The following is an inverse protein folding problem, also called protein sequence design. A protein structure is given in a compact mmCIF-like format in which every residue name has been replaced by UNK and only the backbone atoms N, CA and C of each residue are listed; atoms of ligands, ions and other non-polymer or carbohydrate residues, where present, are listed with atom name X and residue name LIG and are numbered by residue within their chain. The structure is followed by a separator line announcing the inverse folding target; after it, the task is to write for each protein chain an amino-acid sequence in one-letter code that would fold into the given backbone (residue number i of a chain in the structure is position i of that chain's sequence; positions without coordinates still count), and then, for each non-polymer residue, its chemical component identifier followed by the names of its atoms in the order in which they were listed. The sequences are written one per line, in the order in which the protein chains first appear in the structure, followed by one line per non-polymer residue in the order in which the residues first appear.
data_IF_288728279733
#
_entry.id   IF_288728279733
#
_cell.length_a   1.000
_cell.length_b   1.000
_cell.length_c   1.000
_cell.angle_alpha   90.00
_cell.angle_beta   90.00
_cell.angle_gamma   90.00
#
_symmetry.space_group_name_H-M   'P 1'
#
loop_
_entity.id
_entity.type
_entity.pdbx_description
1 polymer ?
#
# COMPACT_ATOMS: atom_id res chain seq x y z
N UNK A 1 33.45 -42.02 -37.34
CA UNK A 1 32.78 -40.91 -36.46
C UNK A 1 32.52 -39.81 -38.05
N UNK A 2 31.40 -40.30 -38.61
CA UNK A 2 30.71 -39.74 -39.67
C UNK A 2 29.34 -39.08 -39.55
N UNK A 3 28.91 -39.80 -38.66
CA UNK A 3 27.25 -39.34 -38.08
C UNK A 3 27.30 -37.57 -37.68
N UNK A 4 28.39 -36.94 -36.74
CA UNK A 4 28.37 -35.61 -36.25
C UNK A 4 28.65 -35.00 -37.24
N UNK A 5 28.70 -35.17 -38.17
CA UNK A 5 28.96 -34.27 -39.73
C UNK A 5 27.92 -34.22 -40.68
N UNK A 6 26.92 -34.78 -40.20
CA UNK A 6 25.45 -35.07 -40.88
C UNK A 6 24.83 -33.58 -41.09
N UNK A 7 24.58 -32.88 -42.02
CA UNK A 7 23.62 -31.59 -41.91
C UNK A 7 22.40 -31.61 -41.14
N UNK A 8 21.77 -32.98 -40.77
CA UNK A 8 20.73 -33.03 -40.14
C UNK A 8 21.67 -32.99 -38.36
N UNK A 9 22.43 -33.59 -38.21
CA UNK A 9 22.60 -33.72 -37.05
C UNK A 9 22.83 -32.15 -36.63
N UNK A 10 23.76 -31.19 -37.67
CA UNK A 10 24.12 -29.67 -37.13
C UNK A 10 22.48 -29.01 -36.78
N UNK A 11 21.82 -29.11 -37.92
CA UNK A 11 20.07 -28.66 -37.36
C UNK A 11 19.27 -28.83 -36.35
N UNK A 12 19.84 -30.70 -35.96
CA UNK A 12 18.83 -30.72 -34.87
C UNK A 12 19.64 -29.94 -33.33
N UNK A 13 21.12 -29.81 -33.48
CA UNK A 13 21.99 -29.21 -32.31
C UNK A 13 21.35 -27.86 -32.02
N UNK A 14 21.52 -27.04 -33.60
CA UNK A 14 21.21 -25.72 -33.39
C UNK A 14 19.91 -25.38 -32.81
N UNK A 15 18.97 -26.28 -33.27
CA UNK A 15 17.18 -25.92 -32.50
C UNK A 15 17.53 -26.66 -31.00
N UNK A 16 18.14 -27.33 -30.45
CA UNK A 16 18.30 -27.62 -29.07
C UNK A 16 18.92 -26.41 -28.67
N UNK A 17 20.27 -25.80 -29.11
CA UNK A 17 21.02 -24.80 -28.84
C UNK A 17 19.83 -23.79 -28.63
N UNK A 18 19.08 -23.29 -29.61
CA UNK A 18 18.15 -22.15 -29.50
C UNK A 18 17.23 -22.57 -28.57
N UNK A 19 16.59 -23.19 -28.03
CA UNK A 19 15.77 -24.10 -26.98
C UNK A 19 16.54 -23.42 -26.07
N UNK A 20 17.68 -23.59 -25.76
CA UNK A 20 18.32 -23.71 -24.11
C UNK A 20 18.53 -22.67 -23.78
N UNK A 21 19.03 -21.43 -25.22
CA UNK A 21 19.46 -20.20 -24.94
C UNK A 21 17.72 -19.45 -24.25
N UNK A 22 16.85 -19.48 -24.76
CA UNK A 22 15.91 -19.16 -25.14
C UNK A 22 15.20 -19.40 -23.15
N UNK A 23 15.48 -20.19 -22.71
CA UNK A 23 15.30 -21.23 -20.93
C UNK A 23 15.65 -20.09 -20.77
N UNK A 24 17.47 -20.44 -21.02
CA UNK A 24 18.15 -20.11 -20.37
C UNK A 24 17.71 -17.97 -19.93
N UNK A 25 17.31 -17.73 -21.22
CA UNK A 25 17.09 -16.03 -21.31
C UNK A 25 15.83 -15.86 -20.17
N UNK A 26 14.60 -16.57 -20.37
CA UNK A 26 13.07 -16.44 -20.11
C UNK A 26 13.50 -16.66 -18.18
N UNK A 27 14.20 -17.97 -18.15
CA UNK A 27 14.92 -18.19 -16.26
C UNK A 27 15.18 -16.73 -16.43
N UNK A 28 16.70 -16.42 -16.18
CA UNK A 28 17.04 -15.44 -16.12
C UNK A 28 15.95 -14.16 -15.69
N UNK A 29 15.28 -13.40 -16.38
CA UNK A 29 14.19 -12.43 -16.35
C UNK A 29 13.87 -12.85 -15.23
N UNK A 30 12.87 -14.14 -14.93
CA UNK A 30 12.23 -14.76 -13.93
C UNK A 30 13.14 -14.47 -12.61
N UNK A 31 14.10 -14.96 -12.09
CA UNK A 31 15.14 -14.82 -11.66
C UNK A 31 15.36 -13.73 -10.95
N UNK A 32 15.78 -12.15 -11.57
CA UNK A 32 15.80 -10.70 -11.29
C UNK A 32 14.11 -10.47 -10.94
N UNK A 33 13.26 -10.89 -11.64
CA UNK A 33 12.06 -10.26 -10.87
C UNK A 33 11.31 -11.07 -9.33
N UNK A 34 11.42 -11.94 -9.39
CA UNK A 34 11.74 -12.83 -8.39
C UNK A 34 12.38 -11.90 -6.94
N UNK A 35 13.58 -11.95 -7.46
CA UNK A 35 14.93 -11.23 -6.58
C UNK A 35 14.13 -9.65 -6.23
N UNK A 36 13.85 -9.06 -6.80
CA UNK A 36 12.88 -7.30 -6.55
C UNK A 36 11.86 -7.68 -5.26
N UNK A 37 11.10 -9.05 -5.90
CA UNK A 37 9.72 -9.30 -5.46
C UNK A 37 10.11 -9.33 -3.63
N UNK A 38 11.50 -10.40 -3.64
CA UNK A 38 11.31 -11.11 -2.32
C UNK A 38 11.81 -9.61 -1.59
N UNK A 39 13.07 -8.89 -2.07
CA UNK A 39 13.64 -7.37 -1.31
C UNK A 39 12.31 -6.34 -1.06
N UNK A 40 11.24 -6.57 -1.70
CA UNK A 40 10.47 -5.16 -1.71
C UNK A 40 9.61 -5.72 -0.29
N UNK A 41 9.45 -7.64 -0.47
CA UNK A 41 8.73 -7.92 0.75
C UNK A 41 8.80 -7.78 2.17
N UNK A 42 10.83 -7.84 2.06
CA UNK A 42 11.37 -8.04 3.07
C UNK A 42 11.83 -6.65 3.70
N UNK A 43 11.48 -5.40 2.43
CA UNK A 43 11.29 -3.73 3.35
C UNK A 43 10.02 -3.86 4.01
N UNK A 44 8.85 -4.32 3.42
CA UNK A 44 7.52 -4.48 4.31
C UNK A 44 7.53 -4.96 5.08
N UNK A 45 7.94 -6.23 5.57
CA UNK A 45 8.04 -6.62 6.78
C UNK A 45 8.92 -6.00 7.83
N UNK A 46 9.90 -5.24 7.65
CA UNK A 46 10.75 -4.35 8.20
C UNK A 46 10.29 -3.32 8.42
N UNK A 47 9.45 -2.29 7.13
CA UNK A 47 8.39 -1.35 8.00
C UNK A 47 7.41 -1.55 8.78
N UNK A 48 6.85 -2.61 8.54
CA UNK A 48 5.67 -2.91 9.84
C UNK A 48 6.18 -3.28 10.88
N UNK A 49 7.30 -3.67 11.27
CA UNK A 49 7.92 -4.57 12.46
C UNK A 49 8.16 -2.83 13.16
N UNK A 50 8.87 -2.23 12.53
CA UNK A 50 8.98 -0.48 12.81
C UNK A 50 7.73 -0.24 13.47
N UNK A 51 6.91 -0.09 12.79
CA UNK A 51 5.49 0.22 13.08
C UNK A 51 4.81 -0.58 14.19
N UNK A 52 4.90 -1.59 14.26
CA UNK A 52 4.50 -2.08 15.67
C UNK A 52 5.56 -1.68 16.77
N UNK A 53 6.81 -1.68 16.74
CA UNK A 53 7.40 -1.34 17.61
C UNK A 53 7.31 -0.34 18.43
N UNK A 54 6.94 0.64 17.55
CA UNK A 54 6.64 2.21 18.02
C UNK A 54 5.10 2.13 18.33
N UNK A 55 4.27 1.38 18.01
CA UNK A 55 2.54 1.29 18.90
C UNK A 55 3.03 0.60 20.10
N UNK A 56 4.05 -0.27 19.99
CA UNK A 56 3.96 -0.85 21.31
C UNK A 56 4.65 0.15 22.44
N UNK A 57 5.92 1.07 21.98
CA UNK A 57 6.28 2.17 22.80
C UNK A 57 5.53 2.97 23.39
N UNK A 58 4.44 3.61 22.46
CA UNK A 58 3.42 4.32 22.60
C UNK A 58 2.51 3.97 23.18
N UNK A 59 2.14 2.97 23.40
CA UNK A 59 1.05 1.78 24.48
C UNK A 59 1.82 2.09 25.70
N UNK A 60 3.02 2.13 25.55
CA UNK A 60 3.78 1.74 27.14
C UNK A 60 3.90 3.06 27.42
N UNK A 61 3.89 3.98 27.08
CA UNK A 61 4.19 5.47 27.71
C UNK A 61 2.75 5.85 28.00
N UNK A 62 1.64 5.53 26.55
CA UNK A 62 0.03 6.42 27.43
C UNK A 62 -0.23 5.59 28.57
N UNK A 63 0.26 3.77 29.11
CA UNK A 63 -0.24 3.23 29.79
C UNK A 63 0.62 3.65 31.49
N UNK A 64 1.59 4.53 31.14
CA UNK A 64 3.00 4.89 32.37
C UNK A 64 2.19 5.60 33.11
N UNK A 65 2.36 5.54 34.50
CA UNK A 65 2.03 5.76 35.66
C UNK A 65 1.69 7.74 35.20
N UNK A 66 2.99 8.20 34.49
CA UNK A 66 2.87 9.49 34.53
C UNK A 66 1.55 10.18 33.25
N UNK A 67 1.61 9.41 32.51
CA UNK A 67 0.87 9.39 31.28
C UNK A 67 -1.00 9.56 32.06
N UNK A 68 -1.16 8.51 33.11
CA UNK A 68 -2.54 8.27 33.70
C UNK A 68 -2.36 9.91 34.63
N UNK A 69 -1.53 10.04 35.12
CA UNK A 69 -1.61 11.58 36.07
C UNK A 69 -1.68 12.76 35.27
N UNK A 70 -1.30 12.61 34.49
CA UNK A 70 -1.33 13.71 32.93
C UNK A 70 -2.91 13.48 32.71
N UNK A 71 -2.99 12.06 32.69
CA UNK A 71 -5.17 12.55 32.36
C UNK A 71 -5.71 12.93 33.20
N UNK A 72 -5.53 12.44 34.28
CA UNK A 72 -6.27 12.69 35.37
C UNK A 72 -6.32 14.16 35.78
N UNK A 73 -4.93 14.65 35.60
CA UNK A 73 -5.13 16.26 35.66
C UNK A 73 -5.48 17.47 34.32
N UNK A 74 -5.65 16.68 33.25
CA UNK A 74 -6.33 17.46 32.44
C UNK A 74 -7.72 17.39 32.64
N UNK A 75 -8.50 16.28 32.90
CA UNK A 75 -9.85 16.21 33.61
C UNK A 75 -9.95 17.17 34.96
N UNK A 76 -9.31 17.12 35.69
CA UNK A 76 -9.45 18.08 36.79
C UNK A 76 -9.21 19.21 36.69
N UNK A 77 -8.68 19.89 35.21
CA UNK A 77 -8.45 21.11 34.90
C UNK A 77 -7.13 21.76 36.04
N UNK A 78 -6.36 20.72 36.41
CA UNK A 78 -5.03 21.27 37.01
C UNK A 78 -3.60 21.51 36.33
N UNK A 79 -3.49 22.75 36.09
CA UNK A 79 -2.23 22.95 35.51
C UNK A 79 -1.06 22.83 36.36
N UNK A 80 0.02 22.19 35.65
CA UNK A 80 1.29 22.46 36.56
C UNK A 80 2.17 23.93 36.26
N UNK A 81 2.95 24.30 37.31
CA UNK A 81 3.62 25.72 37.07
C UNK A 81 4.14 25.42 35.66
N UNK A 82 3.91 25.99 34.79
CA UNK A 82 5.05 26.23 32.79
C UNK A 82 4.46 25.56 31.86
N UNK A 83 2.58 24.82 32.25
CA UNK A 83 1.99 24.12 31.20
C UNK A 83 1.12 25.59 30.41
N UNK A 84 0.70 25.56 28.83
CA UNK A 84 0.29 26.59 28.50
C UNK A 84 -1.03 25.56 27.85
N UNK A 85 -2.24 25.98 27.77
CA UNK A 85 -3.46 25.40 27.33
C UNK A 85 -3.62 26.65 26.36
N UNK A 86 -3.65 25.61 24.87
CA UNK A 86 -3.94 26.43 23.53
C UNK A 86 -5.61 25.96 23.47
N UNK A 87 -6.54 27.13 23.70
CA UNK A 87 -7.79 26.97 23.09
C UNK A 87 -7.73 27.53 21.82
N UNK A 88 -8.17 26.11 21.20
CA UNK A 88 -8.52 26.17 19.93
C UNK A 88 -10.07 27.10 19.62
N UNK A 89 -10.66 28.06 19.42
CA UNK A 89 -11.56 28.21 19.11
C UNK A 89 -12.48 27.88 18.13
N UNK A 90 -13.41 27.11 18.62
CA UNK A 90 -14.42 26.30 17.63
C UNK A 90 -14.35 26.89 16.52
N UNK A 91 -14.21 26.76 15.29
CA UNK A 91 -14.36 26.87 13.74
C UNK A 91 -16.11 26.62 13.68
N UNK A 92 -16.26 27.56 12.98
CA UNK A 92 -17.83 27.05 12.64
C UNK A 92 -18.20 26.61 11.55
N UNK A 93 -18.13 25.04 11.95
CA UNK A 93 -18.67 24.32 10.46
C UNK A 93 -19.38 24.68 9.56
N UNK A 94 -18.50 24.40 8.47
CA UNK A 94 -18.93 25.21 7.07
C UNK A 94 -20.54 25.13 7.04
N UNK A 95 -21.55 25.41 7.00
CA UNK A 95 -23.03 24.86 6.67
C UNK A 95 -23.16 23.90 5.04
N UNK A 96 -23.12 22.48 5.26
CA UNK A 96 -23.37 22.09 3.98
C UNK A 96 -24.35 22.88 2.91
N UNK A 97 -23.49 23.21 1.35
CA UNK A 97 -23.98 23.44 0.48
C UNK A 97 -25.44 23.00 0.14
N UNK A 98 -26.16 23.31 -0.25
CA UNK A 98 -27.60 22.61 -0.61
C UNK A 98 -27.02 21.64 -1.85
N UNK A 99 -26.77 20.45 -1.93
CA UNK A 99 -26.46 19.24 -2.81
C UNK A 99 -27.47 19.92 -3.72
N UNK A 100 -27.15 20.22 -5.27
CA UNK A 100 -28.66 20.56 -6.33
C UNK A 100 -29.12 18.71 -6.24
N UNK A 101 -30.47 18.93 -5.63
CA UNK A 101 -31.01 17.42 -6.15
C UNK A 101 -31.08 16.83 -7.24
N UNK A 102 -30.63 16.45 -8.36
CA UNK A 102 -30.97 15.96 -9.52
C UNK A 102 -32.05 16.24 -10.22
N UNK A 103 -32.33 17.22 -10.53
CA UNK A 103 -33.83 17.60 -11.35
C UNK A 103 -34.93 15.94 -11.77
N UNK A 104 -35.72 15.89 -11.56
CA UNK A 104 -36.39 14.64 -11.27
C UNK A 104 -36.91 14.30 -12.71
N UNK A 105 -36.19 13.81 -13.29
CA UNK A 105 -36.28 13.49 -15.16
C UNK A 105 -38.05 12.89 -15.00
N UNK A 106 -38.70 13.30 -15.66
CA UNK A 106 -40.24 12.89 -15.90
C UNK A 106 -39.63 11.62 -16.74
N UNK A 107 -40.60 10.21 -16.53
CA UNK A 107 -40.97 8.57 -16.69
C UNK A 107 -40.37 8.73 -18.23
N UNK A 108 -40.74 9.62 -19.16
CA UNK A 108 -41.29 9.63 -20.82
C UNK A 108 -39.07 10.22 -20.96
N UNK A 109 -38.71 11.15 -20.08
CA UNK A 109 -37.44 11.33 -20.49
C UNK A 109 -36.42 10.12 -19.90
N UNK A 110 -36.38 9.32 -18.91
CA UNK A 110 -36.08 8.25 -19.01
C UNK A 110 -35.90 6.95 -19.83
N UNK A 111 -37.45 6.94 -20.61
CA UNK A 111 -37.18 6.62 -21.87
C UNK A 111 -36.44 6.86 -22.97
N UNK A 112 -36.37 7.78 -23.02
CA UNK A 112 -35.80 8.60 -24.50
C UNK A 112 -34.08 8.38 -24.16
N UNK A 113 -33.75 8.09 -23.01
CA UNK A 113 -31.87 8.14 -22.78
C UNK A 113 -31.51 6.55 -22.80
N UNK A 114 -33.04 5.79 -22.41
CA UNK A 114 -32.79 3.96 -22.43
C UNK A 114 -32.46 3.77 -23.95
N UNK A 115 -33.27 4.46 -25.31
CA UNK A 115 -33.53 3.91 -26.47
C UNK A 115 -32.35 4.97 -27.45
N UNK A 116 -31.09 5.52 -26.69
CA UNK A 116 -30.29 5.69 -27.92
C UNK A 116 -28.88 4.98 -27.34
#
# INVERSE_FOLDING_TARGET
MRILYSPLAAVFFTIIAAVICVSLYMNGRRIQQSAVTVQKMEAEVASIEAKVNQVERDALEATSAAAKERIFRDELLLQRPGEYIVQVPDQPVPSPEPSLSPEKLRPWQQWKELLL
#
